data_IF_424526603876
#
_entry.id   IF_424526603876
#
_cell.length_a   1.000
_cell.length_b   1.000
_cell.length_c   1.000
_cell.angle_alpha   90.00
_cell.angle_beta   90.00
_cell.angle_gamma   90.00
#
_symmetry.space_group_name_H-M   'P 1'
#
loop_
_entity.id
_entity.type
_entity.pdbx_description
1 polymer ?
#
# COMPACT_ATOMS: atom_id res chain seq x y z
N UNK A 1 6.37 -11.75 0.26
CA UNK A 1 5.88 -10.85 1.11
C UNK A 1 6.56 -9.52 1.77
N UNK A 2 8.50 -9.81 1.94
CA UNK A 2 8.68 -8.39 2.10
C UNK A 2 8.70 -7.49 1.56
N UNK A 3 8.24 -7.45 0.15
CA UNK A 3 7.92 -6.49 -0.84
C UNK A 3 6.56 -5.64 -0.42
N UNK A 4 5.56 -6.56 -0.39
CA UNK A 4 4.35 -6.00 -0.02
C UNK A 4 4.34 -5.70 1.39
N UNK A 5 4.96 -6.00 2.74
CA UNK A 5 5.10 -5.45 3.86
C UNK A 5 5.73 -4.09 3.87
N UNK A 6 6.76 -3.82 2.81
CA UNK A 6 7.33 -2.89 2.51
C UNK A 6 6.67 -1.32 1.79
N UNK A 7 6.11 -1.94 1.08
CA UNK A 7 5.09 -0.86 0.54
C UNK A 7 3.84 -0.64 1.57
N UNK A 8 3.26 -1.49 2.31
CA UNK A 8 2.22 -1.27 3.27
C UNK A 8 2.78 -0.25 4.33
N UNK A 9 4.30 -0.65 4.65
CA UNK A 9 4.63 0.27 5.84
C UNK A 9 4.96 1.39 5.62
N UNK A 10 5.62 2.03 4.39
CA UNK A 10 5.74 2.68 3.39
C UNK A 10 4.17 4.12 3.39
N UNK A 11 2.95 3.67 2.83
CA UNK A 11 1.46 3.79 3.27
C UNK A 11 1.56 4.59 4.51
N UNK A 12 2.10 3.66 5.82
CA UNK A 12 1.47 3.79 6.93
C UNK A 12 2.43 4.78 7.52
N UNK A 13 3.41 5.09 6.90
CA UNK A 13 4.57 5.95 7.20
C UNK A 13 3.91 7.61 6.59
N UNK A 14 3.23 7.59 5.30
CA UNK A 14 2.87 8.47 4.75
C UNK A 14 1.66 8.98 5.37
N UNK A 15 1.11 8.59 6.39
CA UNK A 15 -0.20 8.50 7.29
C UNK A 15 -1.61 7.89 6.93
N UNK A 16 -1.28 7.01 5.97
CA UNK A 16 -2.48 5.99 5.89
C UNK A 16 -2.73 5.67 6.64
N UNK A 17 -4.46 5.10 6.39
CA UNK A 17 -5.33 4.76 7.43
C UNK A 17 -4.84 3.24 7.96
N UNK A 18 -4.24 3.61 9.29
CA UNK A 18 -4.67 1.71 9.96
C UNK A 18 -5.42 0.83 9.81
N UNK A 19 -5.23 -0.29 9.36
CA UNK A 19 -6.47 -1.24 9.69
C UNK A 19 -6.49 -2.19 10.43
N UNK A 20 -6.09 -1.94 11.19
CA UNK A 20 -5.86 -2.52 12.57
C UNK A 20 -5.66 -1.84 13.78
N UNK A 21 -6.72 -2.06 14.77
CA UNK A 21 -6.77 -1.32 16.03
C UNK A 21 -6.05 -1.19 17.11
N UNK A 22 -4.92 -2.14 16.97
CA UNK A 22 -3.78 -2.13 17.89
C UNK A 22 -3.23 -2.78 17.34
N UNK A 23 -1.62 -2.20 17.35
CA UNK A 23 -0.77 -2.86 16.91
C UNK A 23 0.03 -3.50 17.97
N UNK A 24 1.24 -4.63 18.18
CA UNK A 24 1.96 -4.90 18.93
C UNK A 24 3.10 -4.26 18.69
N UNK A 25 3.51 -3.68 17.81
CA UNK A 25 5.09 -3.37 17.39
C UNK A 25 4.58 -1.91 16.98
N UNK A 26 5.60 -1.25 17.33
CA UNK A 26 6.16 0.20 17.19
C UNK A 26 6.50 0.60 16.07
N UNK A 27 7.27 -0.18 15.51
CA UNK A 27 7.64 0.10 13.98
C UNK A 27 6.29 -0.33 12.89
N UNK A 28 6.64 0.49 11.71
CA UNK A 28 5.85 0.38 10.60
C UNK A 28 5.80 -0.86 10.49
N UNK A 29 6.50 -1.02 9.85
CA UNK A 29 6.89 -2.48 9.09
C UNK A 29 6.71 -3.61 9.88
N UNK A 30 6.33 -4.04 11.29
CA UNK A 30 6.22 -4.51 12.09
C UNK A 30 4.50 -4.69 12.23
N UNK A 31 3.70 -3.32 11.52
CA UNK A 31 2.38 -3.19 11.96
C UNK A 31 2.03 -3.28 10.70
N UNK A 32 2.67 -3.59 9.96
CA UNK A 32 2.51 -3.86 8.05
C UNK A 32 2.59 -5.43 8.06
N UNK A 33 3.32 -5.75 8.49
CA UNK A 33 3.21 -7.97 9.17
C UNK A 33 2.10 -7.99 9.75
N UNK A 34 1.81 -7.25 11.19
CA UNK A 34 0.49 -7.97 11.47
C UNK A 34 -0.71 -7.45 10.97
N UNK A 35 -0.40 -6.83 9.39
CA UNK A 35 -2.03 -6.71 9.36
C UNK A 35 -2.41 -7.30 8.02
N UNK A 36 -0.55 -7.98 7.38
CA UNK A 36 -0.75 -8.99 6.45
C UNK A 36 -1.32 -10.35 7.23
N UNK A 37 -0.62 -10.73 8.54
CA UNK A 37 -1.02 -11.38 8.81
C UNK A 37 -2.49 -11.60 9.55
N UNK A 38 -3.12 -11.20 9.56
CA UNK A 38 -4.40 -10.65 10.15
C UNK A 38 -5.27 -10.71 8.58
N UNK A 39 -5.04 -10.67 7.70
CA UNK A 39 -5.47 -11.07 6.22
C UNK A 39 -6.30 -9.67 6.19
N UNK A 40 -5.98 -8.42 6.90
CA UNK A 40 -6.30 -7.29 6.47
C UNK A 40 -5.76 -6.74 5.30
N UNK A 41 -4.49 -6.91 4.74
CA UNK A 41 -3.69 -6.80 3.58
C UNK A 41 -2.92 -7.69 2.79
N UNK A 42 -4.22 -7.90 1.55
CA UNK A 42 -4.12 -9.14 0.84
C UNK A 42 -3.36 -8.49 -0.79
N UNK A 43 -2.87 -9.19 -1.45
CA UNK A 43 -2.49 -8.70 -2.71
C UNK A 43 -3.83 -9.72 -3.33
N UNK A 44 -4.51 -8.65 -4.13
CA UNK A 44 -5.38 -8.86 -4.82
C UNK A 44 -4.88 -9.77 -6.02
N UNK A 45 -4.97 -11.21 -6.44
CA UNK A 45 -4.48 -11.72 -7.34
C UNK A 45 -5.44 -10.74 -9.15
N UNK A 46 -6.67 -10.67 -9.06
CA UNK A 46 -6.73 -9.54 -9.66
C UNK A 46 -6.98 -8.26 -9.91
N UNK A 47 -5.61 -7.85 -9.45
CA UNK A 47 -4.95 -6.25 -9.23
C UNK A 47 -3.70 -6.64 -10.27
N UNK A 48 -3.84 -7.17 -11.01
CA UNK A 48 -3.14 -7.13 -12.45
C UNK A 48 -3.52 -5.64 -12.91
N UNK A 49 -3.06 -4.41 -12.67
CA UNK A 49 -2.68 -3.37 -13.14
C UNK A 49 -1.32 -3.45 -13.85
N UNK A 50 -1.06 -3.87 -14.66
CA UNK A 50 -0.31 -3.73 -15.93
C UNK A 50 -0.12 -2.59 -15.85
N UNK A 51 1.12 -2.09 -16.15
CA UNK A 51 2.29 -1.09 -16.41
C UNK A 51 1.25 0.27 -17.32
N UNK A 52 0.49 -0.72 -17.95
CA UNK A 52 -0.54 0.60 -18.42
C UNK A 52 -1.58 1.27 -17.74
N UNK A 53 -1.86 1.61 -16.59
CA UNK A 53 -2.44 1.63 -15.71
C UNK A 53 -1.61 3.11 -14.79
N UNK A 54 -1.01 2.57 -14.80
CA UNK A 54 0.26 3.65 -13.90
C UNK A 54 0.35 4.22 -14.91
N UNK A 55 0.64 3.86 -16.12
CA UNK A 55 1.21 5.31 -17.12
C UNK A 55 -0.16 6.35 -17.69
N UNK A 56 -1.03 5.48 -17.63
CA UNK A 56 -2.38 6.64 -17.31
C UNK A 56 -3.05 7.65 -16.34
N UNK A 57 -2.09 7.34 -15.18
CA UNK A 57 -2.23 8.08 -13.75
C UNK A 57 -1.95 9.21 -13.89
N UNK A 58 -0.44 8.96 -14.81
CA UNK A 58 0.83 9.59 -14.76
C UNK A 58 0.48 10.56 -15.74
N UNK A 59 0.10 10.22 -16.86
CA UNK A 59 -0.54 10.89 -17.76
C UNK A 59 -1.83 12.10 -17.70
N UNK A 60 -2.63 11.87 -16.67
CA UNK A 60 -3.66 12.52 -16.02
C UNK A 60 -3.03 13.88 -15.03
N UNK A 61 -2.14 13.76 -14.78
CA UNK A 61 -1.47 15.00 -13.78
C UNK A 61 -0.38 15.52 -14.57
N UNK A 62 -0.76 15.31 -16.12
CA UNK A 62 0.50 16.62 -16.74
C UNK A 62 -0.94 17.10 -17.35
N UNK A 63 -2.10 17.02 -17.61
CA UNK A 63 -3.36 17.51 -18.36
C UNK A 63 -3.85 19.29 -17.82
N UNK A 64 -3.61 19.17 -16.46
CA UNK A 64 -4.26 20.75 -16.11
C UNK A 64 -3.15 21.92 -15.96
N UNK A 65 -2.46 21.59 -16.50
CA UNK A 65 -1.17 22.96 -16.82
C UNK A 65 -1.32 23.08 -18.06
N UNK A 66 -1.81 23.58 -18.77
CA UNK A 66 -1.66 24.20 -20.48
C UNK A 66 -3.44 24.88 -20.74
#
# INVERSE_FOLDING_TARGET
>A
MAVLASKRAHEIEAGDIKMLSEYKSPKTVGMAMEEIAAGNVIIDPDSLMLEKDAEKMDKLAQKDGE
#
